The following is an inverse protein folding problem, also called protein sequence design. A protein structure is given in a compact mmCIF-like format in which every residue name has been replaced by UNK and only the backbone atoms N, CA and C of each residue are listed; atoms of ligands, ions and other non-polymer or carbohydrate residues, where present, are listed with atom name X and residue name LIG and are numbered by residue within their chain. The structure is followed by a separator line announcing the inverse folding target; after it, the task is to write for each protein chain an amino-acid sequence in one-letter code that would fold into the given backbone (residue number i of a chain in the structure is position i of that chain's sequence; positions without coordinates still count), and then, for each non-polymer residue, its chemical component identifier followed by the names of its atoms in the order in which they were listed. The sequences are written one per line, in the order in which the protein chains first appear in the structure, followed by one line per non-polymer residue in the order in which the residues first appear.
data_IF_950514589001
#
_entry.id   IF_950514589001
#
_cell.length_a   1.000
_cell.length_b   1.000
_cell.length_c   1.000
_cell.angle_alpha   90.00
_cell.angle_beta   90.00
_cell.angle_gamma   90.00
#
_symmetry.space_group_name_H-M   'P 1'
#
loop_
_entity.id
_entity.type
_entity.pdbx_description
1 polymer ?
#
# COMPACT_ATOMS: atom_id res chain seq x y z
N UNK A 1 -13.41 10.86 13.85
CA UNK A 1 -13.80 9.67 14.90
C UNK A 1 -12.31 9.09 15.75
N UNK A 2 -12.58 9.04 17.04
CA UNK A 2 -11.08 8.44 17.68
C UNK A 2 -11.39 7.26 17.81
N UNK A 3 -10.64 6.40 17.17
CA UNK A 3 -10.45 5.10 16.80
C UNK A 3 -9.88 4.42 18.32
N UNK A 4 -10.43 3.21 18.73
CA UNK A 4 -9.57 2.78 20.49
C UNK A 4 -8.74 2.18 20.14
N UNK A 5 -7.37 2.07 21.24
CA UNK A 5 -6.06 1.57 20.62
C UNK A 5 -5.96 0.27 20.06
N UNK A 6 -7.13 -0.44 19.91
CA UNK A 6 -7.36 -1.80 19.71
C UNK A 6 -7.31 -1.42 18.03
N UNK A 7 -8.50 -0.99 17.77
CA UNK A 7 -8.42 -0.48 16.40
C UNK A 7 -7.69 0.05 15.75
N UNK A 8 -6.68 0.85 16.46
CA UNK A 8 -5.35 1.45 15.80
C UNK A 8 -3.89 0.61 15.36
N UNK A 9 -4.15 -0.26 15.96
CA UNK A 9 -3.12 -1.65 16.61
C UNK A 9 -3.49 -2.34 15.12
N UNK A 10 -4.72 -2.65 14.73
CA UNK A 10 -5.25 -3.58 13.69
C UNK A 10 -5.31 -2.67 11.90
N UNK A 11 -5.39 -1.34 12.62
CA UNK A 11 -5.10 -0.59 10.85
C UNK A 11 -3.46 -0.24 10.87
N UNK A 12 -2.86 -0.23 12.10
CA UNK A 12 -1.33 -0.33 11.77
C UNK A 12 -0.60 -1.82 11.35
N UNK A 13 -1.79 -2.85 11.62
CA UNK A 13 -1.34 -4.29 11.22
C UNK A 13 -1.55 -4.52 9.41
N UNK A 14 -2.43 -4.00 9.04
CA UNK A 14 -3.13 -3.91 7.51
C UNK A 14 -1.93 -2.94 6.99
N UNK A 15 -1.43 -1.69 7.77
CA UNK A 15 -0.43 -1.16 6.83
C UNK A 15 0.66 -1.89 6.52
N UNK A 16 1.16 -2.50 7.65
CA UNK A 16 2.28 -3.42 7.79
C UNK A 16 1.92 -4.70 6.18
N UNK A 17 1.41 -5.05 6.78
CA UNK A 17 0.92 -6.34 5.52
C UNK A 17 0.94 -5.90 3.91
N UNK A 18 0.57 -4.50 4.03
CA UNK A 18 0.67 -4.10 2.61
C UNK A 18 1.72 -3.65 2.49
N UNK A 19 3.01 -2.95 2.95
CA UNK A 19 4.55 -2.75 3.07
C UNK A 19 4.88 -4.04 2.83
N UNK A 20 5.01 -5.11 3.49
CA UNK A 20 5.33 -6.11 3.35
C UNK A 20 5.34 -6.52 1.69
N UNK A 21 3.99 -6.64 1.02
CA UNK A 21 3.37 -7.01 -0.33
C UNK A 21 4.11 -6.33 -0.92
N UNK A 22 4.61 -4.85 -0.98
CA UNK A 22 5.00 -3.91 -1.96
C UNK A 22 6.49 -4.62 -2.09
N UNK A 23 7.29 -4.41 -0.71
CA UNK A 23 8.72 -4.95 -0.53
C UNK A 23 9.06 -6.00 -1.13
N UNK A 24 8.17 -7.39 -1.12
CA UNK A 24 8.33 -8.60 -1.85
C UNK A 24 8.20 -8.48 -2.94
N UNK A 25 7.19 -7.32 -3.29
CA UNK A 25 6.66 -7.04 -5.52
C UNK A 25 8.34 -6.89 -5.68
N UNK A 26 8.55 -5.88 -5.20
CA UNK A 26 10.08 -4.90 -5.51
C UNK A 26 11.04 -5.99 -5.91
N UNK A 27 11.16 -7.22 -4.67
CA UNK A 27 11.92 -8.55 -5.19
C UNK A 27 11.76 -9.25 -6.70
N UNK A 28 10.55 -9.13 -6.87
CA UNK A 28 10.28 -10.03 -8.29
C UNK A 28 10.89 -9.18 -9.42
N UNK A 29 10.80 -10.80 -10.65
CA UNK A 29 11.57 -9.80 -11.54
C UNK A 29 10.41 -8.97 -12.62
N UNK A 30 9.48 -9.02 -12.44
CA UNK A 30 8.38 -8.17 -13.26
C UNK A 30 7.92 -7.10 -12.97
N UNK A 31 8.94 -6.41 -11.41
CA UNK A 31 8.36 -4.57 -10.98
C UNK A 31 8.51 -4.20 -11.79
N UNK A 32 9.56 -4.32 -12.76
CA UNK A 32 9.16 -2.84 -13.89
C UNK A 32 8.49 -2.71 -15.00
N UNK A 33 7.66 -3.98 -15.43
CA UNK A 33 6.41 -3.83 -15.58
C UNK A 33 5.24 -3.48 -15.07
N UNK A 34 5.28 -3.64 -14.00
CA UNK A 34 4.17 -3.50 -13.01
C UNK A 34 4.16 -1.89 -12.48
N UNK A 35 5.53 -1.35 -12.78
CA UNK A 35 5.73 -0.08 -12.38
C UNK A 35 5.27 0.96 -13.80
N UNK A 36 5.67 0.27 -14.88
CA UNK A 36 5.47 1.16 -16.12
C UNK A 36 3.57 1.43 -16.74
N UNK A 37 2.79 0.07 -16.08
CA UNK A 37 1.64 0.06 -15.70
C UNK A 37 0.91 0.50 -15.10
N UNK A 38 1.95 1.61 -13.66
CA UNK A 38 1.04 2.15 -12.80
C UNK A 38 0.49 3.34 -13.47
N UNK A 39 -0.52 4.33 -13.52
CA UNK A 39 -0.88 5.46 -12.89
C UNK A 39 -0.44 6.21 -12.14
N UNK A 40 -0.64 7.69 -12.49
CA UNK A 40 0.39 8.80 -11.67
C UNK A 40 -0.64 8.79 -10.46
N UNK A 41 -2.20 8.11 -10.20
CA UNK A 41 -2.94 8.27 -8.68
C UNK A 41 -2.22 6.61 -8.05
N UNK A 42 -2.34 5.71 -9.30
CA UNK A 42 -2.14 4.39 -8.30
C UNK A 42 -0.37 4.64 -7.67
N UNK A 43 0.38 5.36 -8.42
CA UNK A 43 1.77 5.06 -7.75
C UNK A 43 1.49 6.23 -6.76
N UNK A 44 1.40 7.37 -6.58
CA UNK A 44 1.15 8.26 -5.58
C UNK A 44 0.63 7.42 -4.09
N UNK A 45 -0.79 6.74 -4.86
CA UNK A 45 -1.18 5.70 -3.58
C UNK A 45 -0.51 4.60 -3.01
N UNK A 46 0.55 4.01 -3.66
CA UNK A 46 1.66 3.37 -3.53
C UNK A 46 2.71 3.66 -2.83
N UNK A 47 3.21 4.69 -3.03
CA UNK A 47 4.46 5.35 -2.41
C UNK A 47 3.76 6.29 -0.77
N UNK A 48 3.13 6.33 -1.47
CA UNK A 48 2.50 7.31 0.18
C UNK A 48 2.13 6.10 1.22
N UNK A 49 1.74 5.19 0.82
CA UNK A 49 1.56 3.76 1.74
C UNK A 49 2.70 3.44 2.30
N UNK A 50 3.78 3.56 1.33
CA UNK A 50 5.35 2.60 0.85
C UNK A 50 5.86 3.71 2.38
N UNK A 51 5.78 5.47 2.38
CA UNK A 51 6.57 6.20 2.69
C UNK A 51 5.97 6.50 4.39
N UNK A 52 4.10 5.47 4.49
CA UNK A 52 3.56 5.82 5.94
C UNK A 52 4.26 5.33 6.93
N UNK A 53 5.05 5.75 8.32
CA UNK A 53 4.89 5.10 9.51
C UNK A 53 3.67 4.52 10.38
N UNK A 54 2.53 5.23 10.22
CA UNK A 54 1.47 4.94 10.64
C UNK A 54 0.03 5.27 9.92
N UNK A 55 -1.07 4.16 10.19
CA UNK A 55 -2.40 4.49 9.22
C UNK A 55 -2.73 6.02 9.20
N UNK A 56 -2.23 6.93 10.35
CA UNK A 56 -2.55 8.10 10.64
C UNK A 56 -2.28 8.79 9.52
N UNK A 57 -1.04 8.82 9.17
CA UNK A 57 -0.23 9.55 8.03
C UNK A 57 -1.00 9.15 6.44
N UNK A 58 -2.03 8.23 6.71
CA UNK A 58 -2.57 7.94 5.56
C UNK A 58 -4.35 9.03 5.30
N UNK A 59 -4.15 9.78 4.23
CA UNK A 59 -5.35 10.57 3.59
C UNK A 59 -6.25 8.90 3.84
N UNK A 60 -7.36 9.39 4.23
CA UNK A 60 -8.37 8.05 4.01
C UNK A 60 -8.91 7.91 2.30
N UNK A 61 -8.83 8.58 1.82
CA UNK A 61 -8.84 8.46 0.21
C UNK A 61 -7.73 7.44 -0.15
N UNK A 62 -6.39 7.44 0.51
CA UNK A 62 -5.12 6.31 -0.23
C UNK A 62 -5.81 4.92 0.49
N UNK A 63 -5.84 5.59 1.77
CA UNK A 63 -6.00 4.37 2.72
C UNK A 63 -7.11 3.22 1.41
N UNK A 64 -8.55 4.09 1.38
CA UNK A 64 -9.50 3.05 0.68
C UNK A 64 -9.28 2.52 -0.94
N UNK A 65 -8.15 3.01 -1.32
CA UNK A 65 -7.61 2.76 -2.79
C UNK A 65 -6.22 1.85 -2.34
N UNK A 66 -5.99 1.83 -1.32
CA UNK A 66 -4.73 1.28 -1.34
C UNK A 66 -4.52 -0.80 -1.34
N UNK A 67 -5.73 -1.43 -0.90
CA UNK A 67 -6.20 -2.54 -0.89
C UNK A 67 -5.93 -3.50 -2.61
N UNK A 68 -6.89 -2.26 -2.83
CA UNK A 68 -6.72 -2.71 -5.03
C UNK A 68 -5.87 -2.62 -5.42
N UNK A 69 -4.75 -0.94 -5.00
CA UNK A 69 -3.46 -0.50 -6.03
C UNK A 69 -2.83 -1.84 -5.44
N UNK A 70 -2.65 -1.78 -4.22
CA UNK A 70 -1.43 -2.70 -3.79
C UNK A 70 -1.18 -4.43 -4.20
N UNK A 71 -2.55 -5.03 -4.20
CA UNK A 71 -2.98 -6.08 -4.31
C UNK A 71 -2.88 -6.56 -6.23
N UNK A 72 -3.17 -5.30 -6.98
CA UNK A 72 -3.32 -5.07 -8.28
C UNK A 72 -1.51 -5.12 -9.02
N UNK A 73 -0.98 -4.54 -8.55
CA UNK A 73 0.39 -4.49 -9.19
C UNK A 73 1.48 -5.32 -8.42
N UNK A 74 1.23 -5.74 -6.85
CA UNK A 74 2.11 -7.12 -6.69
C UNK A 74 1.66 -8.31 -7.06
N UNK A 75 0.44 -8.26 -7.98
CA UNK A 75 0.25 -9.47 -8.83
C UNK A 75 1.02 -9.17 -10.08
N UNK A 76 0.60 -8.10 -10.60
CA UNK A 76 1.26 -8.08 -11.74
C UNK A 76 3.72 -7.73 -12.07
N UNK A 77 3.39 -8.19 -10.92
CA UNK A 77 5.09 -8.04 -10.30
C UNK A 77 5.33 -9.47 -10.06
N UNK A 78 4.67 -10.38 -9.49
CA UNK A 78 5.02 -11.82 -9.72
C UNK A 78 5.18 -12.35 -11.55
#
# INVERSE_FOLDING_TARGET
MTYTEQEEKELNQKLKRWQKRQLTAVRQNNIDRAYASMTDIDRSVWERIASAETYKDVNWLIWQQAERVISKYCNLAR
#
